data_IF_250737946997
#
_entry.id   IF_250737946997
#
_cell.length_a   1.000
_cell.length_b   1.000
_cell.length_c   1.000
_cell.angle_alpha   90.00
_cell.angle_beta   90.00
_cell.angle_gamma   90.00
#
_symmetry.space_group_name_H-M   'P 1'
#
loop_
_entity.id
_entity.type
_entity.pdbx_description
1 polymer ?
#
# COMPACT_ATOMS: atom_id res chain seq x y z
N UNK A 1 -18.96 19.25 -6.17
CA UNK A 1 -18.73 18.16 -4.88
C UNK A 1 -17.86 16.92 -5.68
N UNK A 2 -18.47 15.53 -6.70
CA UNK A 2 -17.95 14.22 -6.42
C UNK A 2 -16.38 14.23 -6.52
N UNK A 3 -15.88 14.75 -7.41
CA UNK A 3 -14.34 14.82 -7.50
C UNK A 3 -13.64 15.44 -6.33
N UNK A 4 -14.20 16.28 -5.70
CA UNK A 4 -13.77 16.73 -4.00
C UNK A 4 -13.82 15.75 -3.12
N UNK A 5 -15.18 15.22 -3.07
CA UNK A 5 -15.47 14.12 -2.29
C UNK A 5 -15.07 12.87 -2.23
N UNK A 6 -14.20 12.57 -3.10
CA UNK A 6 -13.15 10.98 -3.58
C UNK A 6 -11.92 11.49 -4.24
N UNK A 7 -11.40 12.65 -3.82
CA UNK A 7 -10.10 13.01 -4.09
C UNK A 7 -9.07 12.18 -2.96
N UNK A 8 -9.48 11.78 -1.80
CA UNK A 8 -8.73 10.55 -0.93
C UNK A 8 -8.25 9.56 -1.57
N UNK A 9 -9.47 9.05 -2.78
CA UNK A 9 -9.30 7.61 -3.49
C UNK A 9 -7.75 7.77 -4.43
N UNK A 10 -6.94 8.95 -4.62
CA UNK A 10 -5.67 8.99 -5.28
C UNK A 10 -4.70 8.79 -4.66
N UNK A 11 -5.05 9.24 -2.73
CA UNK A 11 -4.24 8.51 -2.15
C UNK A 11 -4.16 7.59 -1.40
N UNK A 12 -5.04 6.49 -1.89
CA UNK A 12 -5.11 5.27 -1.21
C UNK A 12 -4.51 4.35 -2.40
N UNK A 13 -5.00 4.69 -3.61
CA UNK A 13 -4.39 4.04 -4.59
C UNK A 13 -2.98 3.96 -5.25
N UNK A 14 -2.12 5.48 -4.69
CA UNK A 14 -1.19 5.70 -4.52
C UNK A 14 0.03 4.98 -3.83
N UNK A 15 -0.61 4.34 -2.42
CA UNK A 15 0.09 3.90 -1.72
C UNK A 15 -0.29 2.16 -1.70
N UNK A 16 -0.88 1.89 -2.80
CA UNK A 16 -1.46 0.67 -2.95
C UNK A 16 -0.25 0.16 -4.17
N UNK A 17 0.16 1.29 -4.96
CA UNK A 17 0.96 1.29 -5.62
C UNK A 17 2.33 0.63 -5.20
N UNK A 18 2.75 2.12 -4.32
CA UNK A 18 4.20 1.42 -3.15
C UNK A 18 4.08 0.21 -2.26
N UNK A 19 2.94 -0.18 -2.09
CA UNK A 19 3.02 -1.07 -1.55
C UNK A 19 3.49 -2.55 -2.31
N UNK A 20 2.83 -2.52 -3.41
CA UNK A 20 2.90 -3.45 -4.66
C UNK A 20 3.99 -3.65 -5.26
N UNK A 21 5.10 -2.57 -5.43
CA UNK A 21 5.55 -2.12 -6.51
C UNK A 21 7.18 -2.83 -6.20
N UNK A 22 7.51 -3.34 -5.16
CA UNK A 22 8.89 -3.68 -4.38
C UNK A 22 9.18 -2.24 -4.20
N UNK A 23 9.04 -1.26 -4.45
CA UNK A 23 10.10 0.23 -4.22
C UNK A 23 10.28 0.41 -2.80
N UNK A 24 9.70 0.17 -1.81
CA UNK A 24 9.79 0.20 -0.29
C UNK A 24 10.53 -1.11 0.11
N UNK A 25 11.19 -2.21 -0.95
CA UNK A 25 11.46 -3.52 -0.56
C UNK A 25 13.02 -2.73 -0.75
N UNK A 26 13.07 -2.09 -2.10
CA UNK A 26 14.53 -1.76 -2.71
C UNK A 26 15.18 -0.70 -1.43
N UNK A 27 14.00 0.24 -1.32
CA UNK A 27 14.66 1.46 -0.73
C UNK A 27 14.07 1.51 1.16
N UNK A 28 14.43 0.54 2.39
CA UNK A 28 13.58 0.75 3.37
C UNK A 28 13.89 1.95 4.23
N UNK A 29 14.53 3.31 3.72
CA UNK A 29 14.90 4.19 4.60
C UNK A 29 13.87 5.48 3.70
N UNK A 30 13.26 4.94 2.39
CA UNK A 30 12.55 5.74 1.84
C UNK A 30 11.32 6.17 2.68
N UNK A 31 10.91 7.37 2.90
CA UNK A 31 9.57 8.03 3.73
C UNK A 31 8.69 8.54 2.83
N UNK A 32 7.05 8.24 2.63
CA UNK A 32 6.64 8.62 2.41
C UNK A 32 5.61 9.19 2.80
N UNK A 33 4.76 10.65 2.50
CA UNK A 33 4.04 11.82 3.21
C UNK A 33 3.01 11.88 2.10
N UNK A 34 1.54 11.82 2.53
CA UNK A 34 0.26 11.60 1.94
C UNK A 34 -0.55 13.20 2.74
N UNK A 35 -0.27 14.26 1.80
CA UNK A 35 -1.09 15.46 2.09
C UNK A 35 -2.82 15.61 1.70
N UNK A 36 -3.45 16.01 2.37
CA UNK A 36 -4.89 15.92 2.44
C UNK A 36 -5.58 14.77 1.59
N UNK A 37 -5.03 13.40 1.77
CA UNK A 37 -5.62 12.32 1.66
C UNK A 37 -6.34 11.84 2.27
N UNK A 38 -6.99 12.32 3.79
CA UNK A 38 -7.15 11.68 4.83
C UNK A 38 -6.70 10.39 5.41
N UNK A 39 -7.42 9.80 6.94
CA UNK A 39 -6.49 8.70 6.90
C UNK A 39 -7.50 7.68 7.52
N UNK A 40 -8.87 7.87 7.62
CA UNK A 40 -9.77 6.57 8.07
C UNK A 40 -9.90 5.52 7.47
N UNK A 41 -9.22 5.79 5.93
CA UNK A 41 -9.35 4.39 5.02
C UNK A 41 -7.93 3.68 5.40
N UNK A 42 -7.01 3.68 6.13
CA UNK A 42 -5.64 3.41 5.82
C UNK A 42 -5.91 1.95 6.76
N UNK A 43 -6.48 1.59 8.19
CA UNK A 43 -6.68 0.49 8.30
C UNK A 43 -7.45 -1.03 7.66
N UNK A 44 -8.43 -0.30 7.14
CA UNK A 44 -9.34 -1.52 6.45
C UNK A 44 -8.48 -2.10 4.87
N UNK A 45 -7.70 -0.34 4.14
CA UNK A 45 -6.84 -0.92 3.23
C UNK A 45 -5.84 -1.49 3.10
N UNK A 46 -5.03 -1.54 4.65
CA UNK A 46 -3.83 -2.35 5.05
C UNK A 46 -4.42 -3.92 5.31
N UNK A 47 -5.48 -4.21 5.33
CA UNK A 47 -5.91 -5.65 6.21
C UNK A 47 -6.07 -6.28 5.01
N UNK A 48 -6.75 -4.94 3.91
CA UNK A 48 -7.69 -5.92 2.31
C UNK A 48 -6.05 -6.18 1.50
N UNK A 49 -4.62 -5.25 1.87
CA UNK A 49 -3.78 -5.27 1.02
C UNK A 49 -3.13 -6.63 1.81
N UNK A 50 -3.21 -7.18 3.02
CA UNK A 50 -2.18 -7.97 3.66
C UNK A 50 -3.34 -9.38 2.93
N UNK A 51 -4.44 -9.45 2.96
CA UNK A 51 -5.47 -10.66 2.49
C UNK A 51 -4.89 -10.90 1.13
N UNK A 52 -5.50 -9.63 -0.08
CA UNK A 52 -4.83 -10.09 -1.24
C UNK A 52 -3.32 -10.66 -1.35
N UNK A 53 -2.23 -10.00 -0.71
CA UNK A 53 -1.01 -10.58 -0.43
C UNK A 53 -1.10 -12.21 -0.20
N UNK A 54 -1.15 -12.80 0.64
CA UNK A 54 -1.79 -13.90 1.20
C UNK A 54 -2.47 -15.05 -0.05
N UNK A 55 -3.31 -14.31 -0.37
CA UNK A 55 -4.20 -15.18 -1.40
C UNK A 55 -3.12 -15.49 -2.64
N UNK A 56 -2.65 -14.61 -3.26
CA UNK A 56 -2.16 -14.28 -4.37
C UNK A 56 -0.60 -14.31 -4.34
N UNK A 57 0.39 -14.54 -3.11
CA UNK A 57 1.94 -14.38 -3.05
C UNK A 57 2.43 -15.48 -3.92
N UNK A 58 1.68 -16.81 -4.02
CA UNK A 58 2.08 -17.89 -4.29
C UNK A 58 2.40 -17.94 -5.94
N UNK A 59 1.63 -17.10 -6.87
CA UNK A 59 0.96 -16.49 -7.87
C UNK A 59 2.02 -15.24 -8.61
N UNK A 60 2.88 -15.82 -9.90
CA UNK A 60 3.14 -14.62 -10.71
C UNK A 60 4.57 -13.95 -9.75
N UNK A 61 5.63 -14.29 -8.72
CA UNK A 61 6.65 -14.01 -8.35
C UNK A 61 6.26 -12.69 -7.49
N UNK A 62 5.01 -12.65 -6.81
CA UNK A 62 4.54 -11.38 -6.03
C UNK A 62 5.39 -11.53 -4.97
N UNK A 63 6.04 -12.62 -4.23
CA UNK A 63 6.42 -13.29 -2.56
C UNK A 63 7.94 -12.92 -3.03
N UNK A 64 8.73 -12.96 -4.25
CA UNK A 64 9.93 -12.98 -4.66
C UNK A 64 9.91 -11.21 -4.79
N UNK A 65 9.31 -10.24 -5.02
CA UNK A 65 9.35 -9.20 -5.10
C UNK A 65 9.01 -8.31 -4.06
N UNK A 66 7.85 -8.83 -3.12
CA UNK A 66 7.60 -8.40 -2.05
C UNK A 66 7.37 -9.59 -1.02
N UNK A 67 8.52 -10.18 -0.27
CA UNK A 67 8.53 -10.59 0.03
C UNK A 67 7.69 -10.93 2.10
N UNK A 68 7.15 -9.75 2.95
CA UNK A 68 7.13 -9.67 3.92
C UNK A 68 5.35 -8.82 3.24
N UNK A 69 4.23 -9.14 4.52
CA UNK A 69 3.24 -8.76 4.18
C UNK A 69 3.33 -6.96 3.83
N UNK A 70 2.51 -6.39 2.68
CA UNK A 70 2.43 -5.26 2.86
C UNK A 70 2.36 -4.35 3.65
N UNK A 71 1.56 -4.86 4.58
CA UNK A 71 1.24 -3.71 5.92
C UNK A 71 2.57 -3.30 7.11
N UNK A 72 3.60 -4.23 6.58
CA UNK A 72 4.56 -4.69 7.36
C UNK A 72 5.94 -3.35 6.43
N UNK A 73 5.64 -3.03 5.51
CA UNK A 73 6.18 -1.92 4.89
C UNK A 73 5.45 -0.42 5.26
N UNK A 74 4.24 -0.35 5.70
CA UNK A 74 3.70 0.57 5.94
C UNK A 74 3.93 1.21 7.45
N UNK A 75 4.33 0.25 8.62
CA UNK A 75 4.46 0.51 10.16
C UNK A 75 6.28 0.54 9.86
N UNK A 76 7.12 0.36 8.59
CA UNK A 76 8.59 0.39 9.12
C UNK A 76 8.37 1.38 8.26
N UNK A 77 8.23 2.21 7.62
CA UNK A 77 8.10 3.21 6.42
C UNK A 77 7.58 4.65 7.41
#
# INVERSE_FOLDING_TARGET
>A
AVQASLSFNNAMASMMDFLFSGVLVKFPTLKLAYSEGQMGWIPYALERADDVWEEHRAWGGVRDLIPEPPSTYYYRQ
#
